data_IF_994428660543
#
_entry.id   IF_994428660543
#
_cell.length_a   1.000
_cell.length_b   1.000
_cell.length_c   1.000
_cell.angle_alpha   90.00
_cell.angle_beta   90.00
_cell.angle_gamma   90.00
#
_symmetry.space_group_name_H-M   'P 1'
#
loop_
_entity.id
_entity.type
_entity.pdbx_description
1 polymer ?
#
# COMPACT_ATOMS: atom_id res chain seq x y z
N UNK A 1 -26.48 15.64 -3.12
CA UNK A 1 -26.12 16.32 -1.82
C UNK A 1 -25.64 14.58 -1.99
N UNK A 2 -24.46 14.62 -2.01
CA UNK A 2 -23.54 13.03 -1.16
C UNK A 2 -24.20 13.32 0.52
N UNK A 3 -24.28 12.06 0.75
CA UNK A 3 -24.61 11.29 2.22
C UNK A 3 -23.48 11.41 3.05
N UNK A 4 -23.73 12.05 4.56
CA UNK A 4 -22.61 12.06 5.39
C UNK A 4 -22.35 10.72 6.11
N UNK A 5 -22.82 9.52 5.34
CA UNK A 5 -22.21 7.66 5.59
C UNK A 5 -20.74 7.44 4.85
N UNK A 6 -20.51 8.38 3.59
CA UNK A 6 -19.38 7.93 2.75
C UNK A 6 -18.70 8.68 3.10
N UNK A 7 -18.44 9.94 3.67
CA UNK A 7 -17.23 10.33 4.50
C UNK A 7 -16.50 9.73 5.55
N UNK A 8 -17.01 9.10 5.95
CA UNK A 8 -16.76 8.04 7.23
C UNK A 8 -16.01 6.72 6.25
N UNK A 9 -16.40 6.17 5.23
CA UNK A 9 -15.27 5.28 4.84
C UNK A 9 -14.24 5.92 4.22
N UNK A 10 -14.53 7.39 3.79
CA UNK A 10 -12.44 7.65 3.32
C UNK A 10 -11.86 8.18 3.98
N UNK A 11 -12.58 8.21 5.48
CA UNK A 11 -11.29 8.61 6.64
C UNK A 11 -10.22 7.58 6.97
N UNK A 12 -10.98 6.34 6.49
CA UNK A 12 -10.06 5.27 7.14
C UNK A 12 -8.85 5.32 6.46
N UNK A 13 -9.06 5.13 4.86
CA UNK A 13 -7.67 5.27 4.09
C UNK A 13 -6.80 6.35 4.44
N UNK A 14 -6.99 7.64 4.46
CA UNK A 14 -6.28 8.74 5.49
C UNK A 14 -5.11 8.56 6.84
N UNK A 15 -5.84 7.56 7.46
CA UNK A 15 -5.00 7.55 8.90
C UNK A 15 -3.85 6.70 8.58
N UNK A 16 -3.66 6.02 7.56
CA UNK A 16 -2.28 5.00 7.26
C UNK A 16 -0.81 5.64 6.87
N UNK A 17 -0.96 7.01 7.27
CA UNK A 17 0.38 7.47 6.72
C UNK A 17 0.54 8.53 7.91
N UNK A 18 2.13 8.98 8.22
CA UNK A 18 3.22 9.32 8.99
C UNK A 18 2.57 10.74 9.13
N UNK A 19 1.95 11.19 8.28
CA UNK A 19 1.82 12.85 8.08
C UNK A 19 0.23 13.17 8.62
N UNK A 20 -0.36 11.75 8.24
CA UNK A 20 -2.02 11.67 7.96
C UNK A 20 -2.26 11.65 9.69
N UNK A 21 -1.56 10.84 9.89
CA UNK A 21 -1.97 10.10 11.70
C UNK A 21 -1.81 11.33 12.89
N UNK A 22 -1.49 12.58 12.03
CA UNK A 22 -1.80 13.67 13.36
C UNK A 22 -2.94 14.64 13.08
N UNK A 23 -3.89 13.87 12.58
CA UNK A 23 -4.86 14.97 11.70
C UNK A 23 -5.96 14.05 11.84
N UNK A 24 -6.98 14.61 13.12
CA UNK A 24 -8.34 13.51 13.08
C UNK A 24 -9.30 13.79 12.39
N UNK A 25 -10.32 13.05 12.47
CA UNK A 25 -11.42 12.79 11.81
C UNK A 25 -11.96 14.04 10.77
N UNK A 26 -11.94 15.55 11.57
CA UNK A 26 -12.31 16.67 10.84
C UNK A 26 -10.88 17.13 10.30
N UNK A 27 -10.18 16.89 9.78
CA UNK A 27 -9.09 17.21 9.26
C UNK A 27 -7.64 18.22 10.45
N UNK A 28 -8.02 18.55 11.41
CA UNK A 28 -7.11 19.07 12.37
C UNK A 28 -5.95 18.40 13.02
N UNK A 29 -4.82 19.12 13.36
CA UNK A 29 -3.81 18.83 13.66
C UNK A 29 -3.96 18.59 15.36
N UNK A 30 -3.96 17.52 15.80
CA UNK A 30 -4.19 17.17 17.31
C UNK A 30 -3.96 16.08 17.33
N UNK A 31 -3.23 16.07 18.55
CA UNK A 31 -2.68 14.26 19.00
C UNK A 31 -3.85 13.63 19.53
N UNK A 32 -4.55 12.51 18.69
CA UNK A 32 -5.58 12.00 18.82
C UNK A 32 -5.32 10.09 19.22
N UNK A 33 -4.44 10.12 19.30
CA UNK A 33 -3.68 8.70 19.60
C UNK A 33 -2.92 8.73 21.04
N UNK A 34 -3.06 7.54 21.59
CA UNK A 34 -2.32 6.95 22.85
C UNK A 34 -1.10 6.59 22.66
N UNK A 35 -0.45 6.95 23.81
CA UNK A 35 0.88 7.30 23.26
C UNK A 35 2.01 5.52 22.43
N UNK A 36 1.20 4.48 23.48
CA UNK A 36 0.95 3.41 23.27
C UNK A 36 0.86 3.26 21.85
N UNK A 37 -0.64 3.51 21.28
CA UNK A 37 -0.79 3.43 19.97
C UNK A 37 0.84 3.83 19.04
N UNK A 38 0.90 4.95 18.96
CA UNK A 38 1.76 6.02 18.49
C UNK A 38 3.35 5.38 18.26
N UNK A 39 3.67 4.78 19.67
CA UNK A 39 4.62 4.07 19.72
C UNK A 39 4.44 2.91 19.16
N UNK A 40 3.79 1.75 18.91
CA UNK A 40 3.62 0.81 17.87
C UNK A 40 3.48 1.09 16.14
N UNK A 41 2.95 2.27 16.17
CA UNK A 41 2.99 3.00 14.76
C UNK A 41 4.71 2.99 14.17
N UNK A 42 5.37 3.80 15.04
CA UNK A 42 6.86 4.50 14.93
C UNK A 42 7.38 3.01 14.39
N UNK A 43 7.46 2.11 15.49
CA UNK A 43 8.26 0.50 15.57
C UNK A 43 7.51 0.24 14.36
N UNK A 44 6.34 -0.15 13.49
CA UNK A 44 5.97 -0.74 11.91
C UNK A 44 6.26 0.36 10.86
N UNK A 45 6.38 1.44 11.64
CA UNK A 45 6.86 2.40 10.28
C UNK A 45 8.67 2.59 9.99
N UNK A 46 9.14 2.40 11.06
CA UNK A 46 10.78 1.56 11.00
C UNK A 46 11.08 0.47 10.42
N UNK A 47 10.27 -0.09 10.33
CA UNK A 47 10.05 -1.80 9.35
C UNK A 47 10.28 -1.38 8.28
N UNK A 48 9.37 -0.51 7.75
CA UNK A 48 8.99 0.36 6.02
C UNK A 48 10.73 0.78 5.41
N UNK A 49 11.25 1.55 6.59
CA UNK A 49 12.08 2.20 6.54
C UNK A 49 13.30 1.39 6.05
N UNK A 50 13.61 0.34 7.01
CA UNK A 50 14.28 -0.38 6.82
C UNK A 50 14.69 -1.82 5.77
N UNK A 51 13.52 -1.75 5.25
CA UNK A 51 12.74 -2.96 4.00
C UNK A 51 13.15 -1.97 2.86
N UNK A 52 13.33 -0.43 3.13
CA UNK A 52 13.48 0.54 1.43
C UNK A 52 14.78 0.79 1.67
N UNK A 53 15.54 0.69 2.81
CA UNK A 53 16.67 1.14 2.89
C UNK A 53 17.86 -0.06 1.94
N UNK A 54 17.45 -1.27 2.18
CA UNK A 54 17.96 -2.67 1.38
C UNK A 54 17.79 -2.34 0.43
N UNK A 55 17.24 -1.72 -0.82
CA UNK A 55 16.79 -1.66 -2.18
C UNK A 55 18.25 -0.19 -2.40
N UNK A 56 18.39 -0.04 -1.57
CA UNK A 56 19.50 1.57 -2.03
C UNK A 56 18.70 3.07 -2.15
N UNK A 57 17.68 2.55 -1.80
CA UNK A 57 16.56 4.20 -1.91
C UNK A 57 17.00 4.24 -0.18
N UNK A 58 16.11 5.76 -0.52
CA UNK A 58 16.01 6.93 1.05
C UNK A 58 13.80 6.55 1.75
N UNK A 59 14.40 5.30 2.68
CA UNK A 59 13.07 4.74 3.23
C UNK A 59 12.56 5.57 4.27
N UNK A 60 12.94 6.33 4.81
CA UNK A 60 12.44 7.53 5.25
C UNK A 60 11.83 8.58 4.61
N UNK A 61 12.32 8.90 3.61
CA UNK A 61 11.79 9.90 2.62
C UNK A 61 10.05 9.18 1.74
N UNK A 62 10.57 8.03 1.25
CA UNK A 62 9.59 7.34 0.59
C UNK A 62 8.60 6.22 1.65
N UNK A 63 8.70 6.65 2.73
CA UNK A 63 8.18 6.26 3.88
C UNK A 63 6.59 6.00 3.83
N UNK A 64 5.77 7.20 3.84
CA UNK A 64 4.56 7.49 3.81
C UNK A 64 4.23 7.00 2.89
N UNK A 65 4.89 7.01 1.01
CA UNK A 65 4.14 5.82 0.25
C UNK A 65 4.15 4.52 0.04
N UNK A 66 5.26 4.21 0.91
CA UNK A 66 5.47 2.76 0.86
C UNK A 66 4.45 1.97 1.62
N UNK A 67 4.06 2.71 2.75
CA UNK A 67 2.86 1.98 4.08
C UNK A 67 1.20 2.54 3.02
N UNK A 68 1.28 3.36 2.51
CA UNK A 68 0.45 3.41 0.96
C UNK A 68 -0.29 2.14 0.62
N UNK A 69 0.80 2.31 -0.19
CA UNK A 69 1.20 0.96 -0.97
C UNK A 69 0.69 -0.42 -0.62
N UNK A 70 1.46 -0.56 0.97
CA UNK A 70 1.10 -2.03 1.33
C UNK A 70 -0.32 -2.14 2.50
N UNK A 71 -0.26 -1.10 2.51
CA UNK A 71 -2.05 -0.96 3.76
C UNK A 71 -3.34 -1.11 2.35
N UNK A 72 -2.73 -0.33 1.06
CA UNK A 72 -3.91 -0.34 -0.03
C UNK A 72 -4.01 -1.59 -0.61
N UNK A 73 -2.86 -2.41 -0.85
CA UNK A 73 -2.89 -3.78 -1.19
C UNK A 73 -3.57 -5.01 -0.83
N UNK A 74 -3.19 -4.97 1.00
CA UNK A 74 -3.91 -5.37 1.90
C UNK A 74 -5.26 -5.50 2.65
N UNK A 75 -5.46 -4.08 1.79
CA UNK A 75 -6.93 -4.11 2.20
C UNK A 75 -7.89 -4.41 1.18
N UNK A 76 -7.19 -3.80 -0.44
CA UNK A 76 -7.65 -4.65 -1.62
C UNK A 76 -8.02 -5.89 -1.35
N UNK A 77 -6.79 -6.50 -1.44
CA UNK A 77 -6.95 -8.44 -1.45
C UNK A 77 -8.01 -8.51 -0.28
N UNK A 78 -8.09 -8.41 0.94
CA UNK A 78 -9.11 -8.73 1.87
C UNK A 78 -10.78 -8.19 1.08
N UNK A 79 -10.68 -7.52 0.42
CA UNK A 79 -12.26 -7.13 0.24
C UNK A 79 -12.27 -8.03 -0.90
N UNK A 80 -11.20 -8.13 -1.96
CA UNK A 80 -11.30 -9.30 -2.99
C UNK A 80 -11.98 -10.41 -2.17
N UNK A 81 -11.00 -11.15 -1.48
CA UNK A 81 -11.12 -11.92 -0.58
C UNK A 81 -13.00 -12.66 -0.11
N UNK A 82 -13.32 -11.46 0.42
CA UNK A 82 -14.98 -11.50 0.79
C UNK A 82 -15.87 -11.47 -0.32
N UNK A 83 -15.14 -10.87 -1.37
CA UNK A 83 -16.33 -10.68 -2.77
C UNK A 83 -15.86 -11.90 -3.35
N UNK A 84 -14.69 -12.61 -3.19
CA UNK A 84 -14.37 -14.01 -3.77
C UNK A 84 -15.36 -15.28 -3.46
N UNK A 85 -15.79 -14.91 -1.78
CA UNK A 85 -16.78 -15.89 -0.93
C UNK A 85 -17.86 -16.03 -1.20
N UNK A 86 -18.68 -14.67 -1.98
CA UNK A 86 -19.85 -14.72 -2.08
C UNK A 86 -19.71 -14.62 -3.88
N UNK A 87 -18.79 -15.64 -4.45
CA UNK A 87 -19.29 -16.07 -5.95
C UNK A 87 -19.66 -17.45 -6.16
N UNK A 88 -20.42 -18.00 -7.23
CA UNK A 88 -21.08 -19.34 -6.87
C UNK A 88 -19.78 -19.94 -8.37
N UNK A 89 -19.37 -19.07 -9.06
CA UNK A 89 -18.73 -20.00 -10.12
C UNK A 89 -16.78 -19.73 -9.96
N UNK A 90 -16.40 -20.56 -10.26
CA UNK A 90 -14.61 -20.58 -10.83
C UNK A 90 -14.47 -19.87 -11.65
N UNK A 91 -14.45 -18.12 -11.52
CA UNK A 91 -14.32 -17.87 -12.23
C UNK A 91 -12.87 -17.48 -13.10
N UNK A 92 -12.67 -18.05 -14.68
CA UNK A 92 -11.41 -17.94 -15.43
C UNK A 92 -11.76 -17.11 -16.72
N UNK A 93 -10.66 -16.39 -16.80
CA UNK A 93 -10.07 -15.59 -18.05
C UNK A 93 -9.59 -16.44 -19.11
N UNK A 94 -10.29 -16.44 -20.23
CA UNK A 94 -9.63 -16.47 -21.88
C UNK A 94 -8.34 -16.31 -21.47
N UNK A 95 -7.65 -17.49 -21.84
CA UNK A 95 -5.86 -17.41 -22.21
C UNK A 95 -5.44 -17.11 -21.70
N UNK A 96 -6.06 -17.20 -19.94
CA UNK A 96 -4.87 -17.26 -18.94
C UNK A 96 -5.92 -18.01 -17.74
N UNK A 97 -6.67 -19.29 -18.45
CA UNK A 97 -6.86 -20.50 -17.37
C UNK A 97 -6.25 -21.18 -16.76
N UNK A 98 -5.07 -20.95 -16.96
CA UNK A 98 -3.77 -21.94 -16.01
C UNK A 98 -3.16 -20.92 -14.73
N UNK A 99 -3.82 -19.80 -14.70
CA UNK A 99 -3.91 -18.84 -13.66
C UNK A 99 -5.19 -18.85 -12.87
N UNK A 100 -5.05 -19.17 -11.08
CA UNK A 100 -5.87 -19.08 -10.28
C UNK A 100 -6.43 -17.57 -10.19
N UNK A 101 -7.78 -17.31 -9.51
CA UNK A 101 -8.25 -15.57 -9.48
C UNK A 101 -7.55 -15.12 -8.59
N UNK A 102 -6.59 -15.63 -7.42
CA UNK A 102 -5.82 -15.31 -6.45
C UNK A 102 -4.36 -14.96 -7.22
N UNK A 103 -3.86 -15.39 -8.54
CA UNK A 103 -2.91 -15.31 -9.34
C UNK A 103 -3.08 -13.96 -9.99
N UNK A 104 -4.20 -14.15 -10.70
CA UNK A 104 -4.83 -13.01 -11.55
C UNK A 104 -4.86 -11.51 -10.69
N UNK A 105 -5.43 -11.68 -9.65
CA UNK A 105 -5.07 -10.15 -8.41
C UNK A 105 -3.77 -10.08 -8.81
N UNK A 106 -3.55 -10.04 -8.48
CA UNK A 106 -1.60 -9.82 -7.90
C UNK A 106 -1.08 -9.79 -9.63
N UNK A 107 -1.41 -10.37 -10.70
CA UNK A 107 -1.05 -10.05 -11.92
C UNK A 107 -1.33 -8.71 -12.14
N UNK A 108 -3.03 -8.43 -11.90
CA UNK A 108 -3.48 -7.09 -12.57
C UNK A 108 -2.78 -6.09 -11.51
N UNK A 109 -2.47 -6.40 -10.10
CA UNK A 109 -1.55 -5.23 -9.62
C UNK A 109 -0.25 -5.00 -10.04
N UNK A 110 0.13 -6.20 -10.15
CA UNK A 110 1.98 -5.81 -10.94
C UNK A 110 1.69 -5.43 -12.50
N UNK A 111 0.71 -5.26 -12.99
CA UNK A 111 0.56 -4.69 -14.40
C UNK A 111 0.40 -3.03 -14.10
N UNK A 112 -0.02 -2.43 -13.57
CA UNK A 112 -0.24 -0.68 -12.77
C UNK A 112 1.44 -0.50 -12.60
N UNK A 113 2.34 -1.41 -12.11
CA UNK A 113 3.99 -1.04 -12.26
C UNK A 113 4.64 -0.71 -13.17
N UNK A 114 4.19 -1.48 -14.07
CA UNK A 114 4.71 -1.58 -15.25
C UNK A 114 5.78 0.09 -16.16
N UNK A 115 6.28 0.11 -15.16
CA UNK A 115 6.94 1.39 -15.99
C UNK A 115 8.64 0.78 -16.21
N UNK A 116 8.75 2.05 -17.50
CA UNK A 116 10.09 1.97 -17.82
C UNK A 116 10.82 3.29 -17.58
N UNK A 117 11.91 3.72 -17.08
CA UNK A 117 12.41 4.74 -17.04
C UNK A 117 13.63 5.14 -17.48
N UNK A 118 13.94 6.65 -17.78
CA UNK A 118 14.54 6.59 -18.48
C UNK A 118 16.14 7.19 -17.36
N UNK A 119 17.33 6.83 -17.49
CA UNK A 119 18.38 6.83 -16.81
C UNK A 119 18.59 7.99 -15.40
N UNK A 120 18.13 9.26 -16.57
CA UNK A 120 17.83 10.56 -15.66
C UNK A 120 16.88 11.04 -14.98
N UNK A 121 15.77 10.46 -15.09
CA UNK A 121 14.32 10.35 -14.51
C UNK A 121 14.53 9.44 -13.28
N UNK A 122 15.17 7.94 -13.93
CA UNK A 122 15.40 7.14 -12.49
C UNK A 122 16.40 7.60 -11.45
N UNK A 123 16.92 7.92 -11.98
CA UNK A 123 18.54 9.00 -10.89
C UNK A 123 17.67 10.19 -10.20
N UNK A 124 16.67 10.76 -10.57
CA UNK A 124 15.94 11.74 -10.06
C UNK A 124 14.80 10.99 -9.01
N UNK A 125 14.52 9.98 -9.43
CA UNK A 125 13.25 9.45 -8.44
C UNK A 125 13.69 9.13 -7.53
N UNK A 126 15.34 8.35 -7.58
CA UNK A 126 15.52 7.71 -6.29
C UNK A 126 16.47 8.57 -5.09
N UNK A 127 16.01 9.85 -6.05
CA UNK A 127 17.11 10.33 -5.39
C UNK A 127 16.41 11.77 -4.78
N UNK A 128 15.00 12.19 -5.02
CA UNK A 128 13.87 13.22 -4.68
C UNK A 128 12.71 12.98 -4.65
N UNK A 129 12.24 11.91 -5.01
CA UNK A 129 10.61 11.63 -5.36
C UNK A 129 10.33 11.05 -3.96
N UNK A 130 9.05 11.33 -3.30
CA UNK A 130 8.57 10.49 -2.64
C UNK A 130 7.83 9.54 -2.52
N UNK A 131 7.73 8.57 -3.61
CA UNK A 131 7.41 7.47 -4.24
C UNK A 131 8.55 6.65 -4.30
N UNK A 132 8.82 5.67 -4.23
CA UNK A 132 9.81 4.68 -4.76
C UNK A 132 9.70 4.24 -6.29
N UNK A 133 10.56 4.07 -6.86
CA UNK A 133 10.51 3.91 -8.18
C UNK A 133 9.90 2.26 -8.24
N UNK A 134 8.82 2.18 -9.34
CA UNK A 134 7.38 0.89 -9.30
C UNK A 134 8.08 -0.39 -9.35
N UNK A 135 9.46 -0.84 -9.86
CA UNK A 135 9.64 -2.23 -9.67
C UNK A 135 9.81 -2.33 -7.87
N UNK A 136 9.94 -1.70 -6.99
CA UNK A 136 10.64 -1.59 -5.92
C UNK A 136 9.26 -1.29 -5.18
N UNK A 137 7.93 -1.11 -5.77
CA UNK A 137 6.54 -0.91 -5.22
C UNK A 137 6.17 -2.06 -5.52
N UNK A 138 5.72 -2.93 -6.63
CA UNK A 138 5.39 -4.31 -6.47
C UNK A 138 6.68 -4.94 -6.09
N UNK A 139 7.88 -5.10 -5.95
CA UNK A 139 8.66 -6.25 -5.00
C UNK A 139 8.57 -6.48 -3.70
N UNK A 140 8.33 -4.91 -3.28
CA UNK A 140 8.16 -5.12 -1.77
C UNK A 140 6.64 -5.90 -1.25
N UNK A 141 5.94 -5.75 -2.12
CA UNK A 141 4.54 -6.16 -1.99
C UNK A 141 4.73 -7.59 -2.34
N UNK A 142 5.47 -8.58 -2.94
CA UNK A 142 5.28 -9.53 -3.35
C UNK A 142 5.80 -10.82 -2.29
N UNK A 143 6.05 -9.76 -0.97
CA UNK A 143 5.43 -11.08 0.20
C UNK A 143 3.96 -11.65 0.36
N UNK A 144 3.40 -10.89 -0.60
CA UNK A 144 1.65 -12.07 -0.02
C UNK A 144 1.66 -13.05 -0.55
N UNK A 145 0.95 -14.60 0.37
CA UNK A 145 0.48 -13.84 1.77
C UNK A 145 1.61 -13.96 2.66
N UNK A 146 1.79 -12.88 3.88
CA UNK A 146 3.16 -12.66 3.92
C UNK A 146 3.45 -13.24 5.35
N UNK A 147 4.59 -13.90 5.09
CA UNK A 147 4.81 -13.98 6.54
C UNK A 147 5.48 -12.37 7.27
N UNK A 148 4.28 -12.00 7.57
CA UNK A 148 4.75 -10.70 8.23
C UNK A 148 5.56 -9.74 8.33
N UNK A 149 5.62 -9.41 6.51
CA UNK A 149 6.47 -8.21 6.38
C UNK A 149 5.96 -6.61 6.62
N UNK A 150 6.25 -5.89 8.06
CA UNK A 150 5.60 -5.14 8.61
C UNK A 150 4.13 -4.87 8.67
#
# INVERSE_FOLDING_TARGET
MFGHEEEKKWTKHQILTHSRSKRNATGEISNWWTEETKQIFENKSDCFVKQYNKYGLDGRRTLVENIADNGGLQQAYTAFLSWKEKQVSNIKLPKLEEYSIDQLFFIAYGSIWCIKYAPGILNYTIREAEHAPSPYRFSSSKSFPPPKVC
#
